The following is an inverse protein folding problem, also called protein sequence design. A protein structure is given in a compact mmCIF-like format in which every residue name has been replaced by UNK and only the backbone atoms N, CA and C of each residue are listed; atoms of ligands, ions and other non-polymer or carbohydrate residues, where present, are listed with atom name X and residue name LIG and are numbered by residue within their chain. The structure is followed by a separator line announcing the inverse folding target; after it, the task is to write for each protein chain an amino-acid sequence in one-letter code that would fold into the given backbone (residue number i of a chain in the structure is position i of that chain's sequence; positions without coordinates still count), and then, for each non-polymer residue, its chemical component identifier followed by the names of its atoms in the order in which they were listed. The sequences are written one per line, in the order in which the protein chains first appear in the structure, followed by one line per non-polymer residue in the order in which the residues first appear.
data_IF_626650002651
#
_entry.id   IF_626650002651
#
_cell.length_a   1.000
_cell.length_b   1.000
_cell.length_c   1.000
_cell.angle_alpha   90.00
_cell.angle_beta   90.00
_cell.angle_gamma   90.00
#
_symmetry.space_group_name_H-M   'P 1'
#
loop_
_entity.id
_entity.type
_entity.pdbx_description
1 polymer ?
#
# COMPACT_ATOMS: atom_id res chain seq x y z
N UNK A 1 -11.90 41.15 -15.46
CA UNK A 1 -10.16 40.33 -15.80
C UNK A 1 -9.93 40.03 -14.63
N UNK A 2 -10.47 38.39 -14.03
CA UNK A 2 -9.83 37.77 -13.20
C UNK A 2 -8.68 36.73 -13.95
N UNK A 3 -7.30 36.73 -12.91
CA UNK A 3 -6.36 36.26 -13.07
C UNK A 3 -6.72 34.40 -13.27
N UNK A 4 -6.30 34.03 -13.96
CA UNK A 4 -6.62 32.27 -14.11
C UNK A 4 -5.09 31.97 -12.85
N UNK A 5 -5.53 31.05 -12.06
CA UNK A 5 -4.77 30.66 -11.29
C UNK A 5 -4.23 29.86 -12.22
N UNK A 6 -2.76 29.97 -12.38
CA UNK A 6 -1.83 28.47 -12.97
C UNK A 6 -2.08 27.33 -11.42
N UNK A 7 -2.42 26.79 -11.68
CA UNK A 7 -2.51 25.63 -10.26
C UNK A 7 -1.39 25.17 -10.25
N UNK A 8 -0.57 24.99 -9.52
CA UNK A 8 0.88 23.69 -9.20
C UNK A 8 0.12 22.93 -8.38
N UNK A 9 0.75 21.43 -9.17
CA UNK A 9 -0.10 20.27 -8.62
C UNK A 9 0.08 20.59 -6.87
N UNK A 10 -1.10 20.10 -6.31
CA UNK A 10 -1.28 20.22 -4.52
C UNK A 10 -0.13 19.35 -3.56
N UNK A 11 0.17 19.38 -3.04
CA UNK A 11 1.58 18.74 -2.55
C UNK A 11 0.78 17.17 -2.07
N UNK A 12 -0.41 16.98 -1.92
CA UNK A 12 -1.19 15.98 -2.01
C UNK A 12 -1.10 15.17 -3.15
N UNK A 13 -1.72 15.61 -4.11
CA UNK A 13 -1.33 15.24 -5.53
C UNK A 13 0.11 14.58 -6.18
N UNK A 14 1.15 15.49 -5.60
CA UNK A 14 2.39 14.67 -5.75
C UNK A 14 2.57 13.22 -4.97
N UNK A 15 2.22 13.01 -3.42
CA UNK A 15 2.92 12.28 -2.69
C UNK A 15 1.40 11.40 -3.75
N UNK A 16 0.48 10.99 -3.42
CA UNK A 16 -0.28 9.90 -4.85
C UNK A 16 0.05 10.25 -5.90
N UNK A 17 1.14 10.94 -6.51
CA UNK A 17 1.51 10.42 -8.15
C UNK A 17 2.95 9.53 -7.77
N UNK A 18 3.58 9.84 -6.74
CA UNK A 18 4.90 9.36 -6.51
C UNK A 18 4.43 7.76 -5.99
N UNK A 19 3.62 7.79 -5.55
CA UNK A 19 3.17 6.15 -5.04
C UNK A 19 2.45 5.20 -6.35
N UNK A 20 1.31 6.64 -7.13
CA UNK A 20 1.03 5.81 -8.24
C UNK A 20 1.88 5.24 -9.49
N UNK A 21 2.98 6.53 -9.77
CA UNK A 21 4.08 6.45 -10.46
C UNK A 21 5.32 5.37 -10.32
N UNK A 22 5.33 5.22 -9.08
CA UNK A 22 6.23 3.64 -8.34
C UNK A 22 5.55 2.82 -8.46
N UNK A 23 3.85 2.48 -8.42
CA UNK A 23 2.99 1.41 -8.86
C UNK A 23 2.78 0.78 -10.42
N UNK A 24 2.58 2.34 -10.93
CA UNK A 24 2.35 1.75 -12.86
C UNK A 24 3.17 1.09 -13.02
N UNK A 25 4.78 1.30 -13.35
CA UNK A 25 5.56 0.11 -13.27
C UNK A 25 5.83 -1.45 -13.51
N UNK A 26 5.26 -1.98 -11.98
CA UNK A 26 4.67 -2.68 -11.70
C UNK A 26 3.71 -3.44 -11.94
N UNK A 27 2.51 -2.88 -12.16
CA UNK A 27 0.92 -3.21 -12.82
C UNK A 27 1.31 -3.44 -14.00
N UNK A 28 1.86 -2.61 -14.92
CA UNK A 28 2.20 -3.09 -15.94
C UNK A 28 3.28 -4.02 -16.75
N UNK A 29 3.77 -4.39 -15.33
CA UNK A 29 4.83 -5.44 -15.93
C UNK A 29 4.43 -6.96 -15.47
N UNK A 30 3.39 -7.01 -14.57
CA UNK A 30 2.88 -7.84 -13.83
C UNK A 30 2.06 -9.13 -14.48
N UNK A 31 1.53 -7.68 -15.39
CA UNK A 31 0.13 -8.39 -16.60
C UNK A 31 0.61 -7.95 -18.01
N UNK A 32 0.68 -9.16 -18.54
CA UNK A 32 0.19 -9.00 -20.08
C UNK A 32 -1.32 -8.74 -20.49
N UNK A 33 -1.77 -7.84 -21.17
CA UNK A 33 -3.08 -7.21 -21.45
C UNK A 33 -3.94 -8.55 -21.72
N UNK A 34 -3.29 -9.71 -21.90
CA UNK A 34 -4.24 -10.79 -22.43
C UNK A 34 -4.40 -11.40 -21.20
N UNK A 35 -3.59 -11.40 -20.14
CA UNK A 35 -3.78 -12.11 -18.77
C UNK A 35 -4.84 -11.40 -17.83
N UNK A 36 -5.21 -9.98 -18.35
CA UNK A 36 -5.93 -9.61 -17.19
C UNK A 36 -7.59 -10.15 -17.82
N UNK A 37 -7.45 -9.65 -19.21
CA UNK A 37 -8.25 -10.06 -20.13
C UNK A 37 -9.37 -11.62 -19.82
N UNK A 38 -8.34 -12.29 -19.52
CA UNK A 38 -8.85 -13.68 -19.00
C UNK A 38 -9.43 -13.61 -17.34
N UNK A 39 -8.74 -12.45 -16.39
CA UNK A 39 -9.04 -12.69 -15.64
C UNK A 39 -10.53 -11.99 -15.58
N UNK A 40 -10.76 -10.83 -16.35
CA UNK A 40 -11.96 -10.32 -15.81
C UNK A 40 -12.94 -11.06 -16.88
N UNK A 41 -12.83 -12.11 -17.70
CA UNK A 41 -13.19 -13.10 -18.43
C UNK A 41 -13.98 -14.02 -17.13
N UNK A 42 -12.95 -14.04 -16.55
CA UNK A 42 -13.32 -15.37 -14.91
C UNK A 42 -14.34 -15.00 -14.28
N UNK A 43 -14.13 -13.55 -13.96
CA UNK A 43 -14.73 -13.04 -12.84
C UNK A 43 -16.48 -12.16 -13.39
N UNK A 44 -16.55 -12.15 -14.82
CA UNK A 44 -17.41 -12.07 -15.45
C UNK A 44 -18.45 -13.30 -15.69
N UNK A 45 -17.80 -14.60 -15.88
CA UNK A 45 -18.35 -15.87 -15.71
C UNK A 45 -18.97 -16.09 -14.42
N UNK A 46 -18.26 -16.15 -13.55
CA UNK A 46 -18.23 -16.29 -12.12
C UNK A 46 -19.06 -15.41 -11.18
N UNK A 47 -19.55 -14.21 -11.59
CA UNK A 47 -21.02 -13.11 -11.61
C UNK A 47 -21.88 -13.73 -11.60
N UNK A 48 -21.81 -14.39 -13.10
CA UNK A 48 -23.32 -14.71 -14.40
C UNK A 48 -23.51 -15.73 -12.86
N UNK A 49 -22.38 -16.81 -13.07
CA UNK A 49 -22.74 -18.13 -12.47
C UNK A 49 -23.79 -17.85 -11.05
N UNK A 50 -22.92 -17.25 -10.43
CA UNK A 50 -23.89 -17.18 -9.44
C UNK A 50 -23.54 -15.47 -8.95
N UNK A 51 -24.48 -14.12 -8.60
CA UNK A 51 -24.76 -13.13 -8.42
C UNK A 51 -24.17 -13.08 -6.93
N UNK A 52 -23.37 -12.71 -6.84
CA UNK A 52 -22.44 -12.67 -5.00
C UNK A 52 -23.20 -11.14 -5.35
N UNK A 53 -24.42 -10.95 -3.73
CA UNK A 53 -24.44 -9.47 -3.59
C UNK A 53 -23.41 -8.96 -3.36
N UNK A 54 -23.44 -7.75 -3.41
CA UNK A 54 -22.38 -6.97 -2.52
C UNK A 54 -21.90 -7.07 -1.80
N UNK A 55 -20.98 -7.00 -1.47
CA UNK A 55 -20.10 -7.76 -0.05
C UNK A 55 -20.03 -8.80 0.56
N UNK A 56 -20.52 -9.96 -0.46
CA UNK A 56 -20.60 -11.42 -0.18
C UNK A 56 -19.17 -12.01 0.20
N UNK A 57 -17.97 -11.00 -1.11
CA UNK A 57 -16.53 -11.64 -1.20
C UNK A 57 -15.44 -11.33 -1.02
N UNK A 58 -14.30 -11.52 0.48
CA UNK A 58 -13.46 -10.57 0.88
C UNK A 58 -12.89 -9.60 -0.18
N UNK A 59 -12.51 -8.63 -0.14
CA UNK A 59 -11.89 -7.62 -0.90
C UNK A 59 -10.47 -8.58 -1.79
N UNK A 60 -10.05 -8.09 -3.01
CA UNK A 60 -8.50 -8.53 -3.68
C UNK A 60 -7.24 -8.70 -2.74
N UNK A 61 -6.68 -9.93 -2.68
CA UNK A 61 -5.80 -10.19 -2.40
C UNK A 61 -4.82 -11.23 -3.27
N UNK A 62 -3.86 -10.80 -3.80
CA UNK A 62 -3.19 -12.13 -4.51
C UNK A 62 -2.18 -11.74 -4.53
N UNK A 63 -0.84 -12.71 -4.58
CA UNK A 63 0.76 -12.65 -4.50
C UNK A 63 1.05 -11.94 -6.12
N UNK A 64 1.58 -11.21 -6.84
CA UNK A 64 2.00 -10.63 -7.98
C UNK A 64 3.50 -12.31 -8.25
N UNK A 65 2.40 -12.21 -9.71
CA UNK A 65 3.74 -13.66 -10.35
C UNK A 65 4.72 -13.56 -9.87
N UNK A 66 5.56 -14.32 -9.82
CA UNK A 66 7.29 -14.21 -9.85
C UNK A 66 7.97 -14.05 -11.13
N UNK A 67 7.48 -13.73 -12.14
CA UNK A 67 8.24 -13.64 -13.54
C UNK A 67 8.83 -12.42 -13.99
N UNK A 68 7.77 -11.43 -13.52
CA UNK A 68 7.72 -10.03 -13.41
C UNK A 68 8.02 -8.98 -12.78
N UNK A 69 8.49 -9.41 -11.80
CA UNK A 69 8.93 -8.12 -10.40
C UNK A 69 10.42 -8.05 -10.33
N UNK A 70 10.30 -6.56 -9.85
CA UNK A 70 11.86 -6.46 -9.45
C UNK A 70 12.18 -6.71 -7.94
N UNK A 71 10.67 -7.07 -6.88
CA UNK A 71 11.25 -7.42 -5.92
C UNK A 71 10.71 -8.47 -5.81
N UNK A 72 10.35 -10.18 -4.80
CA UNK A 72 9.38 -11.51 -4.82
C UNK A 72 8.62 -11.09 -3.54
N UNK A 73 8.50 -9.88 -2.99
CA UNK A 73 7.27 -9.48 -2.29
C UNK A 73 6.30 -8.70 -2.12
N UNK A 74 5.79 -8.61 -3.69
CA UNK A 74 4.66 -7.79 -4.32
C UNK A 74 3.83 -8.32 -3.91
N UNK A 75 2.75 -7.94 -3.59
CA UNK A 75 1.17 -8.50 -3.85
C UNK A 75 0.09 -7.64 -3.84
N UNK A 76 -0.98 -7.69 -4.71
CA UNK A 76 -2.19 -7.24 -4.83
C UNK A 76 -3.43 -7.06 -4.25
N UNK A 77 -3.88 -5.60 -3.66
CA UNK A 77 -4.63 -5.78 -3.11
C UNK A 77 -6.08 -4.67 -3.18
N UNK A 78 -6.98 -4.91 -3.40
CA UNK A 78 -8.48 -4.07 -4.00
C UNK A 78 -8.73 -3.39 -2.84
N UNK A 79 -8.83 -1.79 -3.08
CA UNK A 79 -9.15 -0.98 -2.33
C UNK A 79 -10.50 -0.73 -2.91
N UNK A 80 -10.91 0.54 -2.62
CA UNK A 80 -12.41 1.06 -3.11
C UNK A 80 -11.97 1.90 -3.87
N UNK A 81 -12.18 1.74 -5.19
CA UNK A 81 -11.92 2.98 -5.94
C UNK A 81 -12.39 4.27 -6.00
N UNK A 82 -11.68 5.02 -6.91
CA UNK A 82 -12.06 6.81 -6.75
C UNK A 82 -12.10 7.28 -8.18
N UNK A 83 -13.14 8.42 -8.41
CA UNK A 83 -12.97 9.06 -9.78
C UNK A 83 -12.00 9.04 -10.26
N UNK A 84 -10.61 9.72 -9.56
CA UNK A 84 -8.96 9.31 -10.35
C UNK A 84 -8.80 8.36 -10.90
N UNK A 85 -8.93 7.35 -10.21
CA UNK A 85 -8.48 5.78 -10.64
C UNK A 85 -9.49 5.33 -12.16
N UNK A 86 -10.69 6.21 -12.35
CA UNK A 86 -11.17 5.72 -13.36
C UNK A 86 -10.50 6.42 -14.33
N UNK A 87 -10.01 7.91 -14.10
CA UNK A 87 -9.21 9.24 -15.31
C UNK A 87 -8.12 8.52 -15.67
N UNK A 88 -7.38 7.64 -14.77
CA UNK A 88 -5.96 7.44 -14.41
C UNK A 88 -5.21 6.31 -15.78
N UNK A 89 -6.68 5.21 -15.94
CA UNK A 89 -6.77 4.10 -16.17
C UNK A 89 -5.54 3.07 -15.42
N UNK A 90 -5.94 2.98 -14.00
CA UNK A 90 -5.85 2.01 -12.98
C UNK A 90 -6.66 0.63 -13.12
N UNK A 91 -5.94 -0.16 -12.53
CA UNK A 91 -6.29 -1.38 -12.69
C UNK A 91 -7.76 -1.70 -11.35
N UNK A 92 -8.71 -1.78 -12.51
CA UNK A 92 -10.19 -1.84 -11.91
C UNK A 92 -10.86 -2.79 -12.28
N UNK A 93 -11.49 -3.57 -11.22
CA UNK A 93 -12.66 -4.96 -11.22
C UNK A 93 -13.57 -4.98 -10.54
N UNK A 94 -14.65 -5.60 -10.98
CA UNK A 94 -15.69 -5.53 -9.51
C UNK A 94 -15.23 -6.69 -7.88
N UNK A 95 -15.39 -6.36 -6.81
CA UNK A 95 -14.73 -6.30 -5.64
C UNK A 95 -16.06 -6.58 -4.86
N UNK A 96 -15.69 -6.35 -3.14
CA UNK A 96 -16.12 -6.07 -2.41
C UNK A 96 -16.73 -5.14 -2.22
N UNK A 97 -18.24 -4.98 -2.26
CA UNK A 97 -19.17 -3.71 -2.08
C UNK A 97 -19.18 -2.85 -3.32
N UNK A 98 -18.55 -3.13 -4.13
CA UNK A 98 -18.21 -2.29 -6.08
C UNK A 98 -17.42 -2.83 -6.13
N UNK A 99 -16.59 -1.66 -7.02
CA UNK A 99 -15.57 -1.14 -8.01
C UNK A 99 -13.92 -1.68 -7.31
N UNK A 100 -13.46 -2.32 -7.29
CA UNK A 100 -12.21 -2.17 -6.72
C UNK A 100 -11.15 -1.76 -7.43
N UNK A 101 -10.36 -0.86 -6.91
CA UNK A 101 -8.98 -0.59 -7.83
C UNK A 101 -7.76 -1.50 -7.24
N UNK A 102 -6.95 -1.80 -8.25
CA UNK A 102 -5.85 -2.95 -7.53
C UNK A 102 -4.42 -2.12 -7.18
N UNK A 103 -4.48 -2.37 -6.35
CA UNK A 103 -3.06 -1.45 -5.39
C UNK A 103 -1.92 -2.44 -5.42
N UNK A 104 -0.71 -2.43 -6.00
CA UNK A 104 0.29 -2.78 -5.31
C UNK A 104 1.17 -2.62 -4.31
N UNK A 105 1.40 -3.98 -3.51
CA UNK A 105 2.03 -3.34 -2.27
C UNK A 105 3.18 -4.65 -1.88
N UNK A 106 4.46 -3.57 -1.48
CA UNK A 106 5.62 -4.15 -1.25
C UNK A 106 5.59 -4.89 -0.12
N UNK A 107 5.39 -6.29 0.12
CA UNK A 107 5.22 -6.33 1.55
C UNK A 107 7.30 -6.32 2.60
N UNK A 108 7.19 -6.01 3.45
CA UNK A 108 8.74 -6.37 4.39
C UNK A 108 8.70 -7.40 4.25
N UNK A 109 10.36 -7.27 3.89
CA UNK A 109 11.32 -8.91 3.64
C UNK A 109 11.50 -9.11 5.17
N UNK A 110 12.00 -10.31 5.00
CA UNK A 110 12.40 -11.00 6.50
C UNK A 110 13.63 -10.08 6.74
N UNK A 111 14.44 -9.61 5.71
CA UNK A 111 15.59 -8.63 5.87
C UNK A 111 14.97 -7.50 6.15
N UNK A 112 14.31 -7.09 6.16
CA UNK A 112 12.89 -5.40 6.50
C UNK A 112 12.80 -5.65 7.80
N UNK A 113 12.70 -6.59 8.12
CA UNK A 113 12.09 -6.94 9.59
C UNK A 113 13.13 -7.19 10.73
N UNK A 114 13.89 -7.50 10.40
CA UNK A 114 15.27 -8.30 11.23
C UNK A 114 16.05 -6.39 11.28
N UNK A 115 16.22 -5.40 10.12
CA UNK A 115 16.72 -4.05 10.62
C UNK A 115 15.76 -3.61 11.16
N UNK A 116 14.45 -3.69 10.85
CA UNK A 116 13.88 -2.75 12.14
C UNK A 116 13.47 -3.62 13.52
N UNK A 117 14.34 -4.60 13.73
CA UNK A 117 14.07 -5.64 15.25
C UNK A 117 15.88 -4.34 15.90
N UNK A 118 16.54 -4.52 15.02
CA UNK A 118 17.56 -3.65 15.25
C UNK A 118 17.66 -2.10 15.47
N UNK A 119 16.65 -2.02 15.12
CA UNK A 119 16.50 -0.46 15.23
C UNK A 119 15.28 -0.20 16.64
N UNK A 120 14.81 -0.89 16.87
CA UNK A 120 13.84 -0.87 18.35
C UNK A 120 14.46 -1.57 19.52
N UNK A 121 14.09 -0.91 20.42
CA UNK A 121 14.86 -2.00 21.57
C UNK A 121 15.18 -3.23 21.55
N UNK A 122 15.70 -4.28 22.31
CA UNK A 122 16.49 -5.21 22.34
C UNK A 122 15.40 -5.98 23.01
N UNK A 123 14.29 -5.13 23.78
CA UNK A 123 13.38 -6.29 24.88
C UNK A 123 11.93 -6.41 23.73
N UNK A 124 11.85 -5.76 22.97
CA UNK A 124 10.43 -5.94 21.98
C UNK A 124 11.03 -7.08 20.83
N UNK A 125 9.70 -8.12 21.44
CA UNK A 125 9.69 -9.23 20.30
C UNK A 125 8.73 -8.05 19.09
N UNK A 126 9.09 -7.64 18.25
CA UNK A 126 8.81 -7.20 16.90
C UNK A 126 7.79 -8.40 16.33
N UNK A 127 7.62 -9.68 15.75
CA UNK A 127 6.81 -10.42 15.90
C UNK A 127 5.93 -11.28 16.26
N UNK A 128 5.97 -10.72 17.78
CA UNK A 128 4.51 -10.85 18.62
C UNK A 128 3.26 -9.28 18.97
N UNK A 129 4.55 -8.31 19.07
CA UNK A 129 4.13 -6.87 19.66
C UNK A 129 3.78 -6.39 18.82
N UNK A 130 4.24 -6.13 17.03
CA UNK A 130 3.99 -5.52 16.47
C UNK A 130 3.70 -6.21 14.78
N UNK A 131 4.86 -6.98 14.22
CA UNK A 131 4.39 -7.41 13.01
C UNK A 131 4.30 -9.13 13.34
N UNK A 132 3.13 -9.20 13.76
CA UNK A 132 2.55 -10.57 13.62
C UNK A 132 2.09 -11.18 12.34
N UNK A 133 2.95 -11.83 11.49
CA UNK A 133 2.87 -12.47 10.34
C UNK A 133 1.28 -13.01 10.00
N UNK A 134 1.14 -12.55 8.92
CA UNK A 134 0.04 -13.29 8.62
C UNK A 134 -0.08 -15.14 8.17
N UNK A 135 -0.95 -15.35 8.45
CA UNK A 135 -0.99 -17.02 8.09
C UNK A 135 -1.35 -17.06 6.24
N UNK A 136 -0.32 -17.41 5.88
CA UNK A 136 -0.67 -17.32 3.97
C UNK A 136 -1.28 -18.47 3.74
N UNK A 137 -0.94 -19.91 4.40
CA UNK A 137 -1.58 -21.00 3.79
C UNK A 137 -3.36 -21.00 3.97
N UNK A 138 -3.64 -19.94 4.40
CA UNK A 138 -5.54 -19.60 4.88
C UNK A 138 -6.04 -18.27 3.92
N UNK A 139 -5.68 -18.32 3.14
CA UNK A 139 -7.32 -17.68 2.43
C UNK A 139 -8.87 -17.84 3.30
N UNK A 140 -9.20 -16.42 4.04
CA UNK A 140 -10.18 -17.40 4.70
C UNK A 140 -11.57 -17.29 3.88
N UNK A 141 -12.20 -18.36 3.93
CA UNK A 141 -13.51 -18.57 3.53
C UNK A 141 -14.05 -17.53 3.45
N UNK A 142 -14.92 -17.32 2.46
CA UNK A 142 -16.02 -15.70 2.57
C UNK A 142 -17.27 -15.82 3.28
N UNK A 143 -17.13 -16.92 4.26
CA UNK A 143 -18.28 -17.16 5.24
C UNK A 143 -17.14 -16.44 6.52
N UNK A 144 -16.33 -17.10 6.87
CA UNK A 144 -15.18 -16.71 7.81
C UNK A 144 -14.65 -15.64 7.88
N UNK A 145 -14.70 -14.83 6.77
CA UNK A 145 -14.21 -13.44 6.38
C UNK A 145 -15.52 -12.52 7.42
N UNK A 146 -16.70 -12.95 6.93
CA UNK A 146 -17.78 -11.95 7.36
C UNK A 146 -18.20 -12.41 8.52
N UNK A 147 -17.93 -13.29 9.36
CA UNK A 147 -18.05 -13.75 10.51
C UNK A 147 -17.09 -12.88 11.34
N UNK A 148 -15.81 -12.68 11.01
CA UNK A 148 -14.55 -12.23 11.44
C UNK A 148 -15.05 -10.59 11.37
N UNK A 149 -15.59 -9.76 10.36
CA UNK A 149 -16.04 -8.65 10.39
C UNK A 149 -17.40 -8.34 10.82
N UNK A 150 -18.26 -9.33 11.00
CA UNK A 150 -19.60 -9.11 12.33
C UNK A 150 -18.97 -9.27 13.99
N UNK A 151 -17.62 -9.75 14.10
CA UNK A 151 -17.12 -9.82 15.40
C UNK A 151 -17.39 -8.08 16.08
N UNK A 152 -17.63 -8.51 17.53
CA UNK A 152 -17.35 -7.62 18.72
C UNK A 152 -15.78 -6.79 18.88
N UNK A 153 -14.92 -7.77 19.03
CA UNK A 153 -13.51 -7.27 18.76
C UNK A 153 -12.71 -6.77 17.63
N UNK A 154 -13.38 -7.21 16.41
CA UNK A 154 -12.82 -6.64 14.83
C UNK A 154 -13.77 -5.36 15.16
N UNK A 155 -14.98 -5.41 15.38
CA UNK A 155 -15.97 -3.80 15.19
C UNK A 155 -15.40 -2.81 16.26
N UNK A 156 -14.81 -3.19 17.45
CA UNK A 156 -14.17 -2.40 18.01
C UNK A 156 -12.78 -1.81 17.74
N UNK A 157 -12.14 -2.19 17.31
CA UNK A 157 -11.05 -2.46 16.66
C UNK A 157 -10.66 -1.22 15.26
N UNK A 158 -11.61 -1.66 14.60
CA UNK A 158 -12.11 -0.96 13.24
C UNK A 158 -13.12 0.73 13.75
N UNK A 159 -13.52 0.77 14.91
CA UNK A 159 -14.07 1.73 15.15
C UNK A 159 -13.20 2.71 15.92
N UNK A 160 -12.26 2.35 16.18
CA UNK A 160 -10.83 3.68 16.11
C UNK A 160 -10.60 4.02 15.31
N UNK A 161 -10.11 3.29 14.32
CA UNK A 161 -9.77 3.51 13.31
C UNK A 161 -10.62 4.40 12.11
N UNK A 162 -11.55 4.48 12.00
CA UNK A 162 -12.80 4.69 11.33
C UNK A 162 -13.05 6.06 11.95
N UNK A 163 -13.10 6.52 13.46
CA UNK A 163 -13.06 7.61 14.00
C UNK A 163 -12.47 8.89 13.85
N UNK A 164 -10.83 7.94 13.80
CA UNK A 164 -9.69 8.72 13.63
C UNK A 164 -9.37 9.48 12.66
N UNK A 165 -9.49 8.56 11.27
CA UNK A 165 -9.31 8.45 9.84
C UNK A 165 -10.31 8.24 8.98
N UNK A 166 -11.59 8.32 9.37
CA UNK A 166 -12.64 8.33 8.44
C UNK A 166 -12.95 7.00 8.00
N UNK A 167 -13.88 6.22 7.21
CA UNK A 167 -14.15 5.59 6.03
C UNK A 167 -13.10 5.44 4.79
N UNK A 168 -13.33 6.80 4.19
CA UNK A 168 -12.90 6.84 3.01
C UNK A 168 -11.74 6.91 2.84
N UNK A 169 -10.85 6.63 1.74
CA UNK A 169 -9.57 6.03 1.33
C UNK A 169 -8.93 5.21 2.26
N UNK A 170 -9.43 4.64 3.06
CA UNK A 170 -8.89 4.36 4.62
C UNK A 170 -8.10 3.08 4.15
N UNK A 171 -8.39 2.27 3.38
CA UNK A 171 -7.78 0.73 3.23
C UNK A 171 -6.41 1.32 2.22
N UNK A 172 -6.14 2.46 1.18
CA UNK A 172 -5.31 2.78 0.84
C UNK A 172 -4.47 3.89 1.77
N UNK A 173 -4.78 4.41 2.55
CA UNK A 173 -3.71 5.26 3.85
C UNK A 173 -3.16 3.97 4.48
N UNK A 174 -3.86 2.94 4.80
CA UNK A 174 -2.67 1.42 5.53
C UNK A 174 -1.84 0.81 4.58
N UNK A 175 -2.25 0.40 3.68
CA UNK A 175 -1.07 0.25 2.65
C UNK A 175 -0.13 0.98 1.71
N UNK A 176 -0.44 2.25 1.88
CA UNK A 176 0.13 3.10 1.60
C UNK A 176 1.25 3.67 2.48
N UNK A 177 0.97 3.44 4.05
CA UNK A 177 1.88 3.75 5.20
C UNK A 177 3.20 2.34 5.03
N UNK A 178 2.71 1.19 4.91
CA UNK A 178 3.35 -0.37 4.27
C UNK A 178 4.32 0.03 3.65
N UNK A 179 4.22 0.67 2.24
CA UNK A 179 4.87 1.17 1.13
C UNK A 179 5.93 2.27 1.99
N UNK A 180 5.33 3.27 2.34
CA UNK A 180 6.65 4.60 2.79
C UNK A 180 7.46 3.93 4.24
N UNK A 181 7.05 2.75 4.49
CA UNK A 181 7.67 1.94 6.19
C UNK A 181 8.80 0.94 5.25
N UNK A 182 8.70 0.56 3.92
CA UNK A 182 9.58 -0.31 3.36
C UNK A 182 10.52 1.05 2.98
N UNK A 183 10.01 1.73 1.73
CA UNK A 183 11.07 3.07 1.49
C UNK A 183 11.70 3.76 2.32
N UNK A 184 11.47 3.67 4.02
CA UNK A 184 12.05 4.52 4.83
C UNK A 184 13.38 3.57 5.23
N UNK A 185 12.97 2.43 5.41
CA UNK A 185 14.17 1.74 5.69
C UNK A 185 15.13 1.46 4.43
N UNK A 186 14.77 1.16 3.69
CA UNK A 186 15.58 1.24 2.13
C UNK A 186 16.52 2.64 2.25
N UNK A 187 16.17 3.55 2.70
CA UNK A 187 16.82 4.70 2.93
C UNK A 187 17.36 4.43 3.63
N UNK A 188 17.32 4.01 5.09
CA UNK A 188 18.02 3.86 6.14
C UNK A 188 19.40 3.33 5.88
N UNK A 189 19.20 1.83 5.16
CA UNK A 189 19.92 1.07 4.90
C UNK A 189 20.89 1.52 4.36
N UNK A 190 20.66 2.28 2.95
CA UNK A 190 22.00 2.81 2.38
C UNK A 190 22.40 4.05 3.02
N UNK A 191 22.13 4.71 4.09
CA UNK A 191 22.38 5.58 5.19
C UNK A 191 23.53 4.87 5.46
N UNK A 192 23.36 3.83 6.64
CA UNK A 192 24.57 3.01 7.14
C UNK A 192 24.86 2.07 6.81
N UNK A 193 25.15 1.72 5.32
CA UNK A 193 25.68 1.59 4.54
C UNK A 193 27.02 2.52 3.95
N UNK A 194 26.71 4.35 3.47
CA UNK A 194 27.70 5.14 3.75
C UNK A 194 28.85 5.16 4.70
N UNK A 195 27.74 5.65 5.76
CA UNK A 195 28.75 5.60 7.37
C UNK A 195 29.63 4.86 7.47
N UNK A 196 29.79 3.58 7.42
CA UNK A 196 30.31 2.66 7.44
C UNK A 196 31.84 2.49 6.56
N UNK A 197 31.47 3.47 5.32
CA UNK A 197 32.26 3.24 4.52
C UNK A 197 33.55 4.65 4.61
N UNK A 198 33.83 4.62 6.00
CA UNK A 198 35.06 6.00 5.77
C UNK A 198 35.40 6.65 5.14
N UNK A 199 35.47 7.65 4.38
CA UNK A 199 35.97 8.60 3.46
C UNK A 199 35.61 9.67 3.09
N UNK A 200 35.78 10.74 2.67
CA UNK A 200 35.65 12.41 2.51
C UNK A 200 34.18 12.09 1.45
N UNK A 201 34.23 11.01 0.57
CA UNK A 201 33.06 10.78 0.09
C UNK A 201 31.89 10.58 0.34
N UNK A 202 31.96 9.43 1.70
CA UNK A 202 31.31 9.23 2.20
C UNK A 202 30.14 10.00 2.69
N UNK A 203 30.98 10.94 3.59
CA UNK A 203 30.19 12.43 3.88
C UNK A 203 29.28 12.81 3.48
N UNK A 204 29.70 13.30 2.08
CA UNK A 204 28.97 13.57 0.98
C UNK A 204 27.77 12.78 0.52
N UNK A 205 27.90 11.41 0.63
CA UNK A 205 26.50 10.40 0.27
C UNK A 205 25.60 10.35 1.45
N UNK A 206 26.10 10.36 2.21
CA UNK A 206 25.24 10.61 3.78
C UNK A 206 24.96 11.90 4.26
N UNK A 207 25.21 12.52 3.66
CA UNK A 207 24.75 14.05 3.50
C UNK A 207 23.25 14.27 2.04
N UNK A 208 23.57 13.57 1.24
CA UNK A 208 22.48 13.43 0.19
C UNK A 208 20.99 12.13 0.65
N UNK A 209 21.58 11.44 1.52
CA UNK A 209 20.84 9.94 2.22
C UNK A 209 20.06 11.15 2.98
N UNK A 210 20.85 11.77 3.90
CA UNK A 210 19.87 12.79 4.82
C UNK A 210 18.86 13.52 4.63
N UNK A 211 19.27 13.94 3.08
CA UNK A 211 18.25 14.77 2.64
C UNK A 211 17.23 13.89 1.77
N UNK A 212 17.09 12.68 1.38
CA UNK A 212 16.22 12.02 0.92
C UNK A 212 15.42 11.47 2.25
N UNK A 213 15.65 11.29 3.13
CA UNK A 213 14.95 11.12 4.85
C UNK A 213 14.60 12.25 4.87
N UNK A 214 14.96 13.72 4.85
CA UNK A 214 14.40 14.59 5.27
C UNK A 214 12.75 14.69 4.48
N UNK A 215 13.45 14.65 3.24
CA UNK A 215 12.18 14.56 2.15
C UNK A 215 11.22 13.27 2.53
N UNK A 216 11.35 11.96 2.86
CA UNK A 216 10.56 10.87 3.31
C UNK A 216 8.92 11.69 4.71
N UNK A 217 9.88 12.66 5.33
CA UNK A 217 9.63 13.06 6.73
C UNK A 217 8.74 14.15 6.40
N UNK A 218 8.78 14.86 5.28
CA UNK A 218 8.43 16.05 4.80
C UNK A 218 7.49 15.59 3.82
N UNK A 219 7.25 14.43 3.22
CA UNK A 219 6.00 13.95 2.59
C UNK A 219 5.35 13.12 4.03
N UNK A 220 5.45 11.87 4.28
CA UNK A 220 4.82 12.27 5.51
C UNK A 220 4.15 12.87 6.35
N UNK A 221 4.39 14.46 6.39
CA UNK A 221 3.92 15.38 7.22
C UNK A 221 2.98 15.66 6.43
N UNK A 222 3.07 16.20 5.42
CA UNK A 222 2.32 16.07 4.18
C UNK A 222 1.34 15.93 4.10
N UNK A 223 1.45 14.36 3.69
CA UNK A 223 0.35 13.16 3.84
C UNK A 223 -0.93 13.17 5.27
N UNK A 224 0.22 13.52 6.07
CA UNK A 224 -0.71 13.58 7.60
C UNK A 224 -1.83 14.60 7.51
N UNK A 225 -1.27 16.26 6.91
CA UNK A 225 -2.15 17.32 6.89
C UNK A 225 -2.98 16.98 6.25
N UNK A 226 -2.67 16.47 4.56
CA UNK A 226 -3.95 15.72 3.92
C UNK A 226 -5.05 15.05 4.48
N UNK A 227 -4.88 14.25 5.37
CA UNK A 227 -5.60 13.12 6.38
C UNK A 227 -6.73 13.84 7.22
N UNK A 228 -5.77 15.08 7.47
CA UNK A 228 -6.45 16.24 8.64
C UNK A 228 -7.77 16.79 7.98
N UNK A 229 -7.09 17.15 6.44
CA UNK A 229 -8.13 18.72 5.76
C UNK A 229 -9.48 17.68 5.16
N UNK A 230 -9.47 16.56 4.86
CA UNK A 230 -10.61 15.62 4.32
C UNK A 230 -11.50 15.67 5.67
N UNK A 231 -11.36 15.51 7.10
CA UNK A 231 -12.36 15.02 7.78
C UNK A 231 -13.05 16.30 8.36
#
# INVERSE_FOLDING_TARGET
MAPASTGAPSAADKAQDLIQRSLQPLLAKVFEKDDMDKLDALADVAVKARPALEGQVPPTRVAAPPSHLPSPNTMFVGVPATAADLSNGSLLRGGYGGVECLLGVESLSEEDVQFLAKLLSPDVDIRREILTPLDVAREPDSSEFLLTLKSISTKREMASLLRHYGAQDLARKVFGMTILMKRLLDKYRVLEASTQRSSSQATRRALKDFEEVRQVRADYSLLQKYWHQEA
#
